data_IF_721560314691
#
_entry.id   IF_721560314691
#
_cell.length_a   1.000
_cell.length_b   1.000
_cell.length_c   1.000
_cell.angle_alpha   90.00
_cell.angle_beta   90.00
_cell.angle_gamma   90.00
#
_symmetry.space_group_name_H-M   'P 1'
#
loop_
_entity.id
_entity.type
_entity.pdbx_description
1 polymer ?
#
# COMPACT_ATOMS: atom_id res chain seq x y z
N UNK A 1 -17.33 -22.49 3.23
CA UNK A 1 -16.60 -22.20 2.89
C UNK A 1 -15.96 -20.50 2.43
N UNK A 2 -16.60 -20.21 1.62
CA UNK A 2 -16.77 -18.32 1.20
C UNK A 2 -16.20 -17.19 2.19
N UNK A 3 -17.28 -17.26 3.69
CA UNK A 3 -17.43 -15.85 4.41
C UNK A 3 -16.09 -16.31 5.26
N UNK A 4 -15.61 -17.29 5.96
CA UNK A 4 -14.28 -17.47 6.32
C UNK A 4 -13.03 -16.52 5.23
N UNK A 5 -13.13 -16.96 4.27
CA UNK A 5 -12.21 -16.69 3.16
C UNK A 5 -12.23 -14.87 2.94
N UNK A 6 -13.94 -14.47 2.90
CA UNK A 6 -13.95 -13.03 2.58
C UNK A 6 -13.96 -12.16 4.33
N UNK A 7 -14.14 -13.11 5.52
CA UNK A 7 -13.48 -11.94 6.46
C UNK A 7 -11.78 -11.66 6.96
N UNK A 8 -11.53 -12.52 6.88
CA UNK A 8 -9.98 -12.66 6.70
C UNK A 8 -9.40 -11.43 5.48
N UNK A 9 -9.91 -11.68 4.66
CA UNK A 9 -9.77 -10.60 3.32
C UNK A 9 -10.05 -9.98 2.88
N UNK A 10 -11.16 -9.52 4.11
CA UNK A 10 -12.14 -7.85 3.63
C UNK A 10 -11.28 -6.99 4.26
N UNK A 11 -10.85 -6.99 5.41
CA UNK A 11 -9.79 -5.66 5.75
C UNK A 11 -9.05 -5.54 4.65
N UNK A 12 -8.07 -6.58 4.29
CA UNK A 12 -6.75 -6.25 2.94
C UNK A 12 -6.95 -5.77 2.26
N UNK A 13 -8.34 -6.09 1.72
CA UNK A 13 -9.27 -5.93 0.51
C UNK A 13 -9.32 -4.26 0.78
N UNK A 14 -10.55 -3.71 1.73
CA UNK A 14 -10.41 -2.05 2.24
C UNK A 14 -9.44 -1.45 1.73
N UNK A 15 -8.38 -1.89 2.75
CA UNK A 15 -7.59 -1.30 3.04
C UNK A 15 -6.05 -1.01 1.67
N UNK A 16 -6.10 -2.23 0.83
CA UNK A 16 -5.38 -2.17 -0.43
C UNK A 16 -6.08 -0.83 -1.54
N UNK A 17 -7.63 -1.31 -1.38
CA UNK A 17 -8.34 -0.80 -2.48
C UNK A 17 -8.66 1.31 -1.59
N UNK A 18 -8.22 1.30 -0.82
CA UNK A 18 -8.11 2.67 -0.26
C UNK A 18 -6.98 3.16 -0.83
N UNK A 19 -5.94 2.75 -0.41
CA UNK A 19 -4.61 2.75 -1.23
C UNK A 19 -4.33 2.96 -2.71
N UNK A 20 -5.33 2.36 -3.23
CA UNK A 20 -5.81 2.28 -4.98
C UNK A 20 -4.82 1.34 -5.39
N UNK A 21 -4.16 -0.01 -4.77
CA UNK A 21 -3.25 -0.89 -4.88
C UNK A 21 -3.88 -2.32 -4.73
N UNK A 22 -5.19 -2.12 -5.44
CA UNK A 22 -6.03 -3.12 -5.08
C UNK A 22 -6.00 -3.90 -6.98
N UNK A 23 -5.56 -5.28 -6.98
CA UNK A 23 -5.18 -5.33 -8.29
C UNK A 23 -6.77 -5.64 -9.38
N UNK A 24 -7.61 -5.80 -8.30
CA UNK A 24 -8.93 -5.94 -9.02
C UNK A 24 -9.84 -4.51 -9.67
N UNK A 25 -8.91 -3.05 -8.74
CA UNK A 25 -9.13 -1.92 -8.71
C UNK A 25 -10.08 -1.81 -10.61
N UNK A 26 -10.87 -1.66 -10.89
CA UNK A 26 -11.72 -0.61 -12.52
C UNK A 26 -10.34 -0.05 -12.60
N UNK A 27 -9.76 -0.36 -13.66
CA UNK A 27 -9.22 0.19 -14.84
C UNK A 27 -8.88 1.87 -14.59
N UNK A 28 -10.42 1.93 -14.76
CA UNK A 28 -10.34 3.81 -15.37
C UNK A 28 -10.34 4.36 -13.86
N UNK A 29 -11.11 4.09 -13.24
CA UNK A 29 -10.63 4.64 -11.61
C UNK A 29 -9.36 4.72 -10.91
N UNK A 30 -8.19 3.20 -11.36
CA UNK A 30 -6.71 3.78 -11.40
C UNK A 30 -6.61 4.51 -12.03
N UNK A 31 -6.74 4.97 -13.52
CA UNK A 31 -6.06 5.86 -14.21
C UNK A 31 -6.08 6.75 -13.95
N UNK A 32 -7.50 7.39 -14.02
CA UNK A 32 -7.55 8.54 -13.09
C UNK A 32 -6.93 9.19 -11.85
N UNK A 33 -6.94 8.09 -10.49
CA UNK A 33 -6.30 8.07 -9.65
C UNK A 33 -4.62 8.14 -10.04
N UNK A 34 -3.84 7.44 -10.37
CA UNK A 34 -2.24 7.87 -11.29
C UNK A 34 -2.31 9.25 -11.55
N UNK A 35 -3.35 9.53 -12.34
CA UNK A 35 -3.02 10.12 -12.79
C UNK A 35 -3.32 12.05 -12.34
N UNK A 36 -4.35 11.73 -11.30
CA UNK A 36 -4.42 13.11 -10.14
C UNK A 36 -3.28 13.05 -9.23
N UNK A 37 -2.84 12.21 -8.60
CA UNK A 37 -1.62 12.01 -7.81
C UNK A 37 -0.22 12.52 -8.83
N UNK A 38 0.47 12.59 -9.94
CA UNK A 38 1.13 12.89 -10.87
C UNK A 38 0.81 14.16 -11.20
N UNK A 39 -0.67 14.93 -11.44
CA UNK A 39 -0.55 16.25 -11.44
C UNK A 39 -0.85 16.93 -10.10
N UNK A 40 -1.07 16.60 -9.00
CA UNK A 40 -0.89 17.01 -7.86
C UNK A 40 0.94 17.05 -7.79
N UNK A 41 1.79 15.69 -7.50
CA UNK A 41 2.85 16.01 -7.22
C UNK A 41 3.25 17.17 -8.68
N UNK A 42 3.58 17.36 -9.63
CA UNK A 42 3.78 18.13 -10.23
C UNK A 42 3.44 19.51 -9.55
N UNK A 43 2.33 20.21 -9.81
CA UNK A 43 2.27 20.71 -8.95
C UNK A 43 3.02 21.66 -7.84
N UNK A 44 3.16 20.23 -7.05
CA UNK A 44 3.87 20.27 -5.73
C UNK A 44 5.61 20.87 -5.75
N UNK A 45 5.98 19.81 -6.73
CA UNK A 45 7.01 20.20 -7.61
C UNK A 45 7.63 22.10 -8.45
N UNK A 46 6.78 22.69 -8.90
CA UNK A 46 6.84 24.14 -9.62
C UNK A 46 6.47 24.98 -8.04
N UNK A 47 5.69 24.54 -6.59
CA UNK A 47 5.77 25.47 -5.81
C UNK A 47 7.36 25.16 -4.76
N UNK A 48 7.66 23.62 -4.91
CA UNK A 48 9.13 23.60 -4.25
C UNK A 48 10.43 24.25 -5.06
N UNK A 49 10.31 24.46 -6.22
CA UNK A 49 11.31 25.17 -7.25
C UNK A 49 11.62 26.67 -6.78
N UNK A 50 9.89 27.25 -6.35
CA UNK A 50 9.83 29.18 -6.07
C UNK A 50 10.12 29.08 -4.65
N UNK A 51 10.17 27.98 -3.91
CA UNK A 51 10.47 28.52 -2.42
C UNK A 51 12.28 27.77 -2.52
N UNK A 52 12.71 27.39 -3.09
CA UNK A 52 14.37 26.88 -3.56
C UNK A 52 14.74 28.45 -3.92
N UNK A 53 14.43 29.26 -4.81
CA UNK A 53 14.76 30.27 -4.84
C UNK A 53 14.70 31.57 -3.80
N UNK A 54 13.26 31.49 -2.97
CA UNK A 54 13.75 32.11 -1.81
C UNK A 54 14.07 31.94 -0.92
N UNK A 55 14.76 30.36 -0.39
CA UNK A 55 15.12 30.19 0.61
C UNK A 55 16.80 30.89 1.14
N UNK A 56 17.13 31.54 -0.20
CA UNK A 56 18.63 32.28 0.17
C UNK A 56 19.70 32.17 1.36
N UNK A 57 20.65 30.50 0.81
CA UNK A 57 21.36 30.34 1.60
C UNK A 57 21.21 29.55 3.08
N UNK A 58 19.66 29.62 3.48
CA UNK A 58 19.03 29.35 4.45
C UNK A 58 19.35 27.85 4.87
N UNK A 59 20.48 27.08 5.34
CA UNK A 59 20.12 25.64 4.97
C UNK A 59 19.42 24.94 5.55
N UNK A 60 18.54 25.55 6.77
CA UNK A 60 17.22 24.95 7.20
C UNK A 60 16.02 24.71 6.42
N UNK A 61 15.87 25.83 5.76
CA UNK A 61 14.63 26.00 4.36
C UNK A 61 15.20 25.31 3.44
N UNK A 62 16.61 25.10 2.87
CA UNK A 62 16.67 24.41 1.74
C UNK A 62 16.52 22.50 2.41
N UNK A 63 16.86 22.04 3.62
CA UNK A 63 16.98 20.81 4.20
C UNK A 63 15.57 20.20 4.00
N UNK A 64 14.45 21.17 4.22
CA UNK A 64 13.09 20.86 4.76
C UNK A 64 12.69 20.85 2.94
N UNK A 65 12.87 22.04 2.44
CA UNK A 65 12.79 21.70 1.04
C UNK A 65 13.28 20.15 -0.27
N UNK A 66 14.44 20.11 0.02
CA UNK A 66 15.23 18.80 -0.60
C UNK A 66 14.58 17.63 0.08
N UNK A 67 14.02 17.62 1.41
CA UNK A 67 13.28 16.43 1.71
C UNK A 67 11.87 16.52 1.48
N UNK A 68 11.29 17.68 1.37
CA UNK A 68 10.25 17.58 0.45
C UNK A 68 9.83 16.73 -0.61
N UNK A 69 10.80 17.56 -1.64
CA UNK A 69 11.16 16.61 -3.15
C UNK A 69 11.51 15.08 -2.79
N UNK A 70 12.79 14.90 -2.26
CA UNK A 70 12.73 13.52 -1.92
C UNK A 70 11.21 12.54 -1.83
N UNK A 71 10.74 13.13 -0.80
CA UNK A 71 9.05 12.53 -0.61
C UNK A 71 8.56 12.52 -1.68
N UNK A 72 8.21 13.35 -2.06
CA UNK A 72 7.22 13.31 -3.91
C UNK A 72 7.73 12.76 -5.10
N UNK A 73 8.76 12.91 -5.11
CA UNK A 73 10.20 11.83 -5.95
C UNK A 73 9.77 10.32 -5.23
N UNK A 74 9.57 10.09 -4.67
CA UNK A 74 9.61 8.71 -4.31
C UNK A 74 8.36 8.25 -4.08
N UNK A 75 7.55 8.95 -3.53
CA UNK A 75 6.22 8.66 -4.17
C UNK A 75 5.88 8.16 -5.25
N UNK A 76 6.23 8.86 -6.13
CA UNK A 76 6.16 9.09 -7.91
C UNK A 76 6.51 7.27 -7.97
N UNK A 77 7.32 7.27 -7.73
CA UNK A 77 8.44 5.89 -7.90
C UNK A 77 7.20 4.99 -8.04
N UNK A 78 7.08 4.67 -6.63
CA UNK A 78 6.01 3.80 -6.35
C UNK A 78 5.17 3.60 -6.78
N UNK A 79 4.79 4.59 -7.48
CA UNK A 79 3.21 4.63 -7.32
C UNK A 79 3.30 4.31 -9.30
N UNK A 80 4.32 4.65 -9.88
CA UNK A 80 4.21 4.21 -11.18
C UNK A 80 5.08 2.82 -11.07
N UNK A 81 5.95 2.28 -10.05
CA UNK A 81 6.21 1.15 -9.49
C UNK A 81 5.20 0.16 -9.69
N UNK A 82 4.05 0.02 -8.82
CA UNK A 82 2.99 -0.50 -8.77
C UNK A 82 2.17 -0.80 -9.97
N UNK A 83 1.71 0.36 -10.29
CA UNK A 83 0.83 0.57 -11.90
C UNK A 83 1.52 -0.26 -13.01
N UNK A 84 3.15 -0.43 -12.50
CA UNK A 84 4.13 -1.65 -14.09
C UNK A 84 3.69 -2.85 -13.28
N UNK A 85 3.65 -2.92 -12.22
CA UNK A 85 4.04 -4.11 -11.70
C UNK A 85 2.43 -4.80 -11.21
N UNK A 86 1.13 -4.24 -11.90
CA UNK A 86 -0.05 -4.82 -11.63
C UNK A 86 -0.53 -5.88 -11.84
N UNK A 87 0.06 -6.74 -13.29
CA UNK A 87 -0.19 -7.90 -13.47
C UNK A 87 0.86 -9.08 -12.65
N UNK A 88 1.90 -9.05 -11.83
CA UNK A 88 2.50 -9.29 -10.79
C UNK A 88 1.83 -9.43 -9.55
N UNK A 89 1.02 -8.42 -9.25
CA UNK A 89 0.00 -8.25 -7.95
C UNK A 89 -0.90 -9.50 -8.26
N UNK A 90 -1.75 -9.03 -9.05
CA UNK A 90 -3.04 -9.35 -9.59
C UNK A 90 -2.59 -11.07 -9.56
N UNK A 91 -1.49 -11.62 -10.45
CA UNK A 91 -1.18 -13.20 -10.09
C UNK A 91 -0.50 -13.81 -8.60
N UNK A 92 0.18 -13.09 -7.59
CA UNK A 92 0.15 -13.79 -6.44
C UNK A 92 -1.26 -13.51 -5.66
N UNK A 93 -2.20 -12.84 -6.41
CA UNK A 93 -3.87 -12.43 -5.33
C UNK A 93 -4.38 -13.84 -5.97
N UNK A 94 -4.39 -14.03 -7.47
CA UNK A 94 -5.21 -15.28 -7.94
C UNK A 94 -4.44 -16.42 -7.56
N UNK A 95 -3.45 -16.36 -7.02
CA UNK A 95 -2.05 -18.15 -6.55
C UNK A 95 -2.74 -17.77 -5.00
N UNK A 96 -2.95 -17.14 -4.80
CA UNK A 96 -3.51 -17.14 -3.05
C UNK A 96 -4.79 -17.25 -2.96
N UNK A 97 -5.71 -16.84 -3.55
CA UNK A 97 -7.02 -17.73 -3.49
C UNK A 97 -7.68 -19.18 -4.33
N UNK A 98 -6.53 -19.29 -5.53
CA UNK A 98 -6.71 -20.87 -5.48
C UNK A 98 -5.91 -21.85 -4.50
N UNK A 99 -4.82 -21.40 -3.69
CA UNK A 99 -4.19 -22.34 -2.68
C UNK A 99 -5.02 -21.90 -1.56
N UNK A 100 -6.44 -21.54 -1.31
CA UNK A 100 -6.69 -21.30 -0.41
C UNK A 100 -8.15 -22.00 -0.73
N UNK A 101 -8.26 -22.58 -2.13
CA UNK A 101 -9.68 -22.97 -2.15
C UNK A 101 -8.91 -24.72 -2.26
N UNK A 102 -7.63 -24.94 -2.50
CA UNK A 102 -7.05 -26.42 -2.71
C UNK A 102 -6.90 -26.91 -1.42
N UNK A 103 -6.65 -26.48 -0.43
CA UNK A 103 -7.30 -26.67 1.27
C UNK A 103 -7.35 -27.94 1.56
N UNK A 104 -6.84 -29.09 1.56
CA UNK A 104 -7.71 -30.35 2.07
C UNK A 104 -7.38 -30.32 3.73
N UNK A 105 -6.89 -30.13 4.36
CA UNK A 105 -6.27 -30.56 5.94
C UNK A 105 -6.39 -29.73 6.61
N UNK A 106 -6.99 -29.63 7.68
CA UNK A 106 -7.41 -28.86 9.06
C UNK A 106 -6.37 -28.14 9.58
N UNK A 107 -4.92 -28.58 9.22
CA UNK A 107 -3.77 -27.86 9.71
C UNK A 107 -3.22 -26.48 8.94
N UNK A 108 -3.48 -27.44 7.40
CA UNK A 108 -3.14 -26.34 6.62
C UNK A 108 -3.86 -24.98 6.99
N UNK A 109 -5.20 -25.08 6.94
CA UNK A 109 -6.53 -24.69 7.24
C UNK A 109 -6.29 -23.05 8.05
N UNK A 110 -5.50 -23.99 9.60
CA UNK A 110 -5.15 -22.31 10.56
C UNK A 110 -3.62 -22.19 9.83
N UNK A 111 -2.42 -23.00 9.61
CA UNK A 111 -1.57 -22.22 9.14
C UNK A 111 -2.05 -20.74 8.37
N UNK A 112 -2.56 -20.85 7.43
CA UNK A 112 -3.11 -20.07 6.20
C UNK A 112 -4.56 -19.09 6.73
N UNK A 113 -4.92 -19.42 7.58
CA UNK A 113 -5.53 -18.13 8.82
C UNK A 113 -4.78 -17.27 9.58
N UNK A 114 -3.66 -18.17 10.04
CA UNK A 114 -2.95 -17.50 11.09
C UNK A 114 -1.91 -16.32 10.26
N UNK A 115 -1.60 -16.67 9.24
CA UNK A 115 -1.22 -15.86 8.40
C UNK A 115 -1.85 -14.59 7.90
N UNK A 116 -3.44 -14.76 7.59
CA UNK A 116 -3.94 -13.85 7.25
C UNK A 116 -4.43 -12.40 8.14
N UNK A 117 -4.75 -13.35 9.65
CA UNK A 117 -4.66 -12.69 10.72
C UNK A 117 -3.78 -11.47 10.86
N UNK A 118 -2.59 -12.08 10.81
CA UNK A 118 -1.41 -12.03 11.04
C UNK A 118 -1.05 -10.25 9.85
N UNK A 119 -1.43 -11.01 8.44
CA UNK A 119 -1.26 -9.77 7.41
C UNK A 119 -2.72 -8.81 7.99
N UNK A 120 -4.29 -8.80 8.08
CA UNK A 120 -4.39 -7.80 8.43
C UNK A 120 -3.91 -7.08 10.10
N UNK A 121 -3.56 -7.19 10.71
CA UNK A 121 -2.84 -6.79 11.59
C UNK A 121 -1.73 -5.92 11.30
N UNK A 122 -1.12 -6.31 10.26
CA UNK A 122 0.08 -5.75 9.67
C UNK A 122 -0.50 -3.99 8.87
N UNK A 123 -1.89 -4.72 7.90
CA UNK A 123 -2.63 -3.85 7.17
C UNK A 123 -3.21 -3.01 8.04
N UNK A 124 -3.83 -2.70 8.96
CA UNK A 124 -4.11 -1.89 9.87
C UNK A 124 -3.31 -1.29 10.71
N UNK A 125 -1.92 -2.03 11.52
CA UNK A 125 -0.82 -1.46 11.89
C UNK A 125 -0.26 -0.23 10.96
N UNK A 126 -0.27 -0.25 9.12
CA UNK A 126 0.10 0.75 8.47
C UNK A 126 -0.79 1.79 8.01
N UNK A 127 -2.04 1.70 8.12
CA UNK A 127 -3.02 2.41 7.60
C UNK A 127 -3.65 3.41 8.96
N UNK A 128 -3.77 2.54 10.06
CA UNK A 128 -4.54 3.33 11.52
C UNK A 128 -3.15 3.60 12.83
N UNK A 129 -2.67 5.25 12.36
CA UNK A 129 -1.58 5.13 13.26
C UNK A 129 -2.62 5.55 14.76
N UNK A 130 -3.27 4.43 15.41
CA UNK A 130 -3.90 4.28 16.55
C UNK A 130 -4.30 3.26 17.34
N UNK A 131 -3.23 2.42 17.68
CA UNK A 131 -3.66 1.76 18.96
C UNK A 131 -1.95 1.07 19.34
N UNK A 132 -1.21 0.81 19.90
CA UNK A 132 -0.20 -0.39 20.46
C UNK A 132 -1.01 -1.56 20.23
N UNK A 133 -0.13 -2.29 19.09
CA UNK A 133 -0.20 -3.52 18.85
C UNK A 133 0.23 -4.31 19.61
N UNK A 134 0.03 -5.50 20.73
CA UNK A 134 0.74 -6.18 21.69
C UNK A 134 1.36 -7.13 20.16
N UNK A 135 2.68 -7.72 20.00
CA UNK A 135 3.07 -8.77 19.29
C UNK A 135 3.24 -9.86 20.16
N UNK A 136 2.65 -10.34 20.30
CA UNK A 136 3.04 -11.95 20.69
C UNK A 136 3.93 -12.42 19.86
N UNK A 137 5.38 -12.92 20.54
CA UNK A 137 6.50 -13.14 19.81
C UNK A 137 6.08 -14.74 18.87
N UNK A 138 5.92 -15.32 17.66
CA UNK A 138 6.11 -16.18 16.54
C UNK A 138 7.29 -16.89 17.47
N UNK A 139 6.79 -18.35 18.42
CA UNK A 139 7.51 -18.83 19.33
C UNK A 139 8.04 -20.05 17.83
N UNK A 140 9.29 -20.25 17.12
CA UNK A 140 9.78 -21.22 16.73
C UNK A 140 9.84 -22.75 17.49
#
# INVERSE_FOLDING_TARGET
MDTIMLNHYNIVKIVSSLAGQWPYQKLKTRLFCVGLITLSALSINVSQMARFVVCDKNLQCIFETMTSLLLTTMSLVKLYTCYLNRYKMRDLTNHLFIDWNTLETSEEYKIIARYAENGKRYSLGYSCKNKPCNFSPIHR
#
